data_IF_751057090879
#
_entry.id   IF_751057090879
#
_cell.length_a   1.000
_cell.length_b   1.000
_cell.length_c   1.000
_cell.angle_alpha   90.00
_cell.angle_beta   90.00
_cell.angle_gamma   90.00
#
_symmetry.space_group_name_H-M   'P 1'
#
loop_
_entity.id
_entity.type
_entity.pdbx_description
1 polymer ?
#
# COMPACT_ATOMS: atom_id res chain seq x y z
N UNK A 1 10.62 57.26 33.00
CA UNK A 1 10.27 56.21 34.33
C UNK A 1 9.54 55.13 34.22
N UNK A 2 9.88 54.35 33.22
CA UNK A 2 9.07 52.99 32.82
C UNK A 2 9.90 51.67 33.79
N UNK A 3 9.02 51.68 34.96
CA UNK A 3 8.72 50.19 35.65
C UNK A 3 7.79 49.09 34.68
N UNK A 4 8.42 48.36 34.10
CA UNK A 4 7.79 47.38 34.27
C UNK A 4 8.21 46.68 32.85
N UNK A 5 9.55 46.19 31.89
CA UNK A 5 10.02 45.12 31.24
C UNK A 5 10.04 43.78 32.12
N UNK A 6 9.41 43.13 32.26
CA UNK A 6 9.48 41.74 33.09
C UNK A 6 10.13 41.26 31.80
N UNK A 7 11.45 40.70 31.58
CA UNK A 7 12.60 40.37 30.51
C UNK A 7 11.74 38.95 30.93
N UNK A 8 11.15 38.62 30.04
CA UNK A 8 10.35 37.05 29.87
C UNK A 8 11.65 36.30 29.10
N UNK A 9 11.92 35.38 29.99
CA UNK A 9 13.16 34.40 29.60
C UNK A 9 12.36 33.60 28.93
N UNK A 10 12.27 33.53 27.28
CA UNK A 10 11.91 32.31 26.53
C UNK A 10 12.84 31.21 26.65
N UNK A 11 12.50 30.46 27.57
CA UNK A 11 13.34 28.52 27.56
C UNK A 11 14.13 28.19 26.14
N UNK A 12 15.53 27.70 26.52
CA UNK A 12 16.06 27.74 25.63
C UNK A 12 15.39 26.53 24.60
N UNK A 13 15.06 25.84 24.76
CA UNK A 13 13.90 24.42 24.00
C UNK A 13 12.78 25.33 23.37
N UNK A 14 12.12 26.15 23.67
CA UNK A 14 10.92 27.11 23.49
C UNK A 14 11.17 26.96 21.91
N UNK A 15 11.96 27.23 21.24
CA UNK A 15 12.37 28.16 19.52
C UNK A 15 11.95 26.51 18.65
N UNK A 16 12.96 25.40 19.17
CA UNK A 16 12.72 24.32 18.19
C UNK A 16 11.67 23.37 18.63
N UNK A 17 10.73 23.60 19.68
CA UNK A 17 9.26 23.19 19.86
C UNK A 17 8.45 24.08 19.13
N UNK A 18 8.75 25.07 18.63
CA UNK A 18 7.80 25.92 17.69
C UNK A 18 8.10 25.72 16.08
N UNK A 19 9.37 25.12 16.01
CA UNK A 19 9.60 24.62 14.64
C UNK A 19 9.27 23.52 14.53
N UNK A 20 9.01 22.45 15.23
CA UNK A 20 8.72 21.08 14.82
C UNK A 20 7.19 21.32 14.73
N UNK A 21 6.67 22.28 15.60
CA UNK A 21 4.87 22.23 15.35
C UNK A 21 4.86 22.99 14.31
N UNK A 22 5.42 24.03 14.00
CA UNK A 22 5.21 25.00 12.25
C UNK A 22 5.66 23.62 11.53
N UNK A 23 6.40 23.01 11.32
CA UNK A 23 6.53 21.96 10.09
C UNK A 23 5.30 20.70 10.33
N UNK A 24 5.12 20.40 11.03
CA UNK A 24 3.78 19.71 11.45
C UNK A 24 2.56 20.55 11.07
N UNK A 25 1.79 21.85 11.32
CA UNK A 25 0.56 22.36 10.94
C UNK A 25 1.29 22.55 9.50
N UNK A 26 2.65 22.94 8.36
CA UNK A 26 2.77 22.65 7.10
C UNK A 26 2.65 21.58 6.64
N UNK A 27 2.67 20.50 7.18
CA UNK A 27 3.10 19.36 6.75
C UNK A 27 1.65 18.83 6.95
N UNK A 28 0.96 18.84 7.82
CA UNK A 28 -0.58 18.31 7.78
C UNK A 28 -2.02 19.37 7.34
N UNK A 29 -1.68 20.35 7.31
CA UNK A 29 -2.63 21.46 6.79
C UNK A 29 -3.69 21.37 7.55
N UNK A 30 -3.81 21.25 8.96
CA UNK A 30 -5.33 21.17 9.27
C UNK A 30 -6.18 22.06 9.31
N UNK A 31 -7.42 21.87 8.88
CA UNK A 31 -8.81 22.82 9.51
C UNK A 31 -8.54 23.65 10.54
N UNK A 32 -8.38 22.63 11.59
CA UNK A 32 -8.44 23.48 12.76
C UNK A 32 -6.98 23.39 13.37
N UNK A 33 -6.40 24.56 13.01
CA UNK A 33 -5.16 24.88 14.03
C UNK A 33 -4.75 24.63 15.70
N UNK A 34 -6.22 25.30 16.19
CA UNK A 34 -6.18 25.34 17.43
C UNK A 34 -6.41 23.77 18.44
N UNK A 35 -7.05 22.69 17.50
CA UNK A 35 -7.58 21.36 17.96
C UNK A 35 -6.07 20.63 17.34
N UNK A 36 -5.31 20.52 16.73
CA UNK A 36 -4.25 20.10 15.86
C UNK A 36 -3.39 20.45 17.22
N UNK A 37 -2.66 21.77 17.40
CA UNK A 37 -2.18 22.09 18.58
C UNK A 37 -2.53 21.39 19.68
N UNK A 38 -3.31 21.44 20.10
CA UNK A 38 -3.71 20.77 21.49
C UNK A 38 -3.78 19.32 21.64
N UNK A 39 -4.02 18.36 20.51
CA UNK A 39 -3.24 17.15 20.34
C UNK A 39 -2.00 17.37 20.08
N UNK A 40 -1.41 18.10 19.49
CA UNK A 40 0.63 17.87 19.03
C UNK A 40 0.93 18.15 20.47
N UNK A 41 0.58 19.07 21.07
CA UNK A 41 1.60 19.15 22.17
C UNK A 41 1.27 18.25 23.37
N UNK A 42 0.00 17.67 23.78
CA UNK A 42 -0.43 16.41 24.84
C UNK A 42 0.65 15.08 24.50
N UNK A 43 0.49 15.04 23.18
CA UNK A 43 1.43 13.75 22.52
C UNK A 43 2.55 14.10 23.37
N UNK A 44 3.18 15.07 22.71
CA UNK A 44 4.81 15.96 23.47
C UNK A 44 4.89 15.57 24.95
N UNK A 45 3.88 16.11 25.59
CA UNK A 45 3.76 15.57 26.96
C UNK A 45 3.57 14.58 27.28
N UNK A 46 3.11 13.55 26.77
CA UNK A 46 2.85 12.40 27.17
C UNK A 46 3.90 11.54 26.57
N UNK A 47 5.11 12.21 26.10
CA UNK A 47 6.57 11.26 25.44
C UNK A 47 5.68 10.52 23.83
N UNK A 48 4.65 10.84 23.56
CA UNK A 48 4.13 9.85 22.39
C UNK A 48 4.84 10.32 21.48
N UNK A 49 4.75 9.64 20.12
CA UNK A 49 5.27 10.16 18.92
C UNK A 49 4.72 11.02 18.27
N UNK A 50 4.81 12.50 18.09
CA UNK A 50 4.52 13.82 17.67
C UNK A 50 4.09 13.42 16.41
N UNK A 51 4.56 12.43 15.35
CA UNK A 51 3.89 11.93 14.22
C UNK A 51 2.73 11.82 13.76
N UNK A 52 1.71 12.79 14.44
CA UNK A 52 0.26 12.93 14.38
C UNK A 52 0.21 12.32 12.90
N UNK A 53 -0.67 11.15 12.49
CA UNK A 53 -1.31 10.97 10.69
C UNK A 53 -2.03 12.36 10.46
N UNK A 54 -1.72 13.26 10.17
CA UNK A 54 -2.19 14.45 9.54
C UNK A 54 -4.07 14.41 9.04
N UNK A 55 -4.61 14.82 10.13
CA UNK A 55 -6.10 15.26 9.15
C UNK A 55 -6.19 15.49 7.89
N UNK A 56 -5.12 16.16 7.33
CA UNK A 56 -4.98 16.78 5.77
C UNK A 56 -4.44 15.90 5.07
N UNK A 57 -3.86 14.91 5.09
CA UNK A 57 -3.11 13.87 4.04
C UNK A 57 -3.83 12.93 3.94
N UNK A 58 -4.93 12.05 4.37
CA UNK A 58 -5.61 11.44 4.39
C UNK A 58 -7.33 11.20 4.09
N UNK A 59 -7.48 12.52 3.31
CA UNK A 59 -8.69 12.61 2.44
C UNK A 59 -8.54 11.70 1.22
N UNK A 60 -7.42 11.37 1.31
CA UNK A 60 -7.42 10.05 -0.23
C UNK A 60 -7.22 8.81 0.82
N UNK A 61 -7.62 8.79 2.13
CA UNK A 61 -7.84 6.87 2.82
C UNK A 61 -9.33 6.67 1.78
N UNK A 62 -9.01 5.45 0.72
CA UNK A 62 -10.48 5.42 -0.02
C UNK A 62 -10.87 4.86 0.95
N UNK A 63 -12.06 5.22 1.06
CA UNK A 63 -13.24 4.65 2.49
C UNK A 63 -12.85 3.09 1.84
N UNK A 64 -12.31 2.33 3.54
CA UNK A 64 -11.65 1.58 3.27
C UNK A 64 -13.15 0.38 4.15
N UNK A 65 -14.21 0.21 3.83
CA UNK A 65 -15.34 -0.31 4.44
C UNK A 65 -15.45 -1.56 3.24
N UNK A 66 -16.05 -2.32 3.86
CA UNK A 66 -16.26 -3.33 3.48
C UNK A 66 -17.06 -3.51 2.32
N UNK A 67 -18.19 -2.47 2.21
CA UNK A 67 -19.12 -1.69 1.28
C UNK A 67 -18.39 -1.58 0.01
N UNK A 68 -17.49 -0.58 0.10
CA UNK A 68 -16.93 -0.05 -0.68
C UNK A 68 -16.01 -1.27 -1.43
N UNK A 69 -15.36 -1.86 -1.00
CA UNK A 69 -14.22 -2.93 -1.30
C UNK A 69 -15.12 -3.97 -2.01
N UNK A 70 -16.69 -4.04 -1.45
CA UNK A 70 -17.40 -5.48 -1.62
C UNK A 70 -17.87 -4.85 -3.11
N UNK A 71 -17.78 -3.74 -3.39
CA UNK A 71 -18.41 -2.69 -4.33
C UNK A 71 -17.19 -2.89 -5.39
N UNK A 72 -16.59 -2.96 -5.63
CA UNK A 72 -15.38 -2.41 -6.22
C UNK A 72 -14.94 -4.16 -6.76
N UNK A 73 -15.11 -5.15 -5.92
CA UNK A 73 -15.29 -6.93 -6.21
C UNK A 73 -15.94 -7.26 -7.33
N UNK A 74 -17.73 -6.47 -7.14
CA UNK A 74 -18.46 -6.94 -8.57
C UNK A 74 -18.44 -6.16 -9.24
N UNK A 75 -17.89 -4.87 -9.79
CA UNK A 75 -17.76 -3.95 -10.28
C UNK A 75 -16.71 -4.70 -11.37
N UNK A 76 -15.76 -5.23 -10.66
CA UNK A 76 -14.86 -5.92 -11.33
C UNK A 76 -14.65 -7.48 -11.90
N UNK A 77 -15.71 -7.90 -10.82
CA UNK A 77 -16.31 -9.37 -11.30
C UNK A 77 -17.09 -8.84 -12.55
N UNK A 78 -18.34 -8.08 -13.25
CA UNK A 78 -19.67 -7.85 -13.75
C UNK A 78 -18.22 -7.42 -15.07
N UNK A 79 -17.37 -6.94 -15.29
CA UNK A 79 -16.65 -6.31 -16.19
C UNK A 79 -16.02 -7.86 -17.14
N UNK A 80 -15.60 -8.34 -16.42
CA UNK A 80 -15.45 -9.83 -17.35
C UNK A 80 -16.20 -11.08 -17.08
N UNK A 81 -17.00 -11.06 -16.34
CA UNK A 81 -18.41 -11.85 -16.92
C UNK A 81 -19.44 -11.40 -17.62
N UNK A 82 -18.61 -11.90 -19.48
CA UNK A 82 -19.43 -10.73 -20.18
C UNK A 82 -20.73 -11.48 -20.92
N UNK A 83 -20.82 -13.07 -20.36
CA UNK A 83 -22.25 -13.58 -20.71
C UNK A 83 -22.95 -13.43 -19.79
N UNK A 84 -22.67 -13.28 -18.35
CA UNK A 84 -23.31 -12.96 -17.17
C UNK A 84 -23.81 -14.43 -16.43
N UNK A 85 -23.24 -15.28 -16.63
CA UNK A 85 -23.05 -16.72 -16.17
C UNK A 85 -23.15 -16.92 -14.89
N UNK A 86 -22.40 -15.64 -14.23
CA UNK A 86 -22.05 -15.62 -12.82
C UNK A 86 -20.92 -16.52 -12.07
N UNK A 87 -19.95 -16.72 -12.97
CA UNK A 87 -18.91 -17.54 -13.01
C UNK A 87 -18.19 -16.74 -14.28
N UNK A 88 -16.86 -16.55 -14.01
CA UNK A 88 -15.65 -16.18 -14.70
C UNK A 88 -15.10 -17.97 -15.33
N UNK A 89 -15.87 -18.18 -16.99
CA UNK A 89 -14.97 -18.86 -17.67
C UNK A 89 -13.75 -19.13 -17.63
N UNK A 90 -12.51 -20.12 -18.51
CA UNK A 90 -11.38 -19.99 -18.67
C UNK A 90 -11.07 -19.11 -19.24
N UNK A 91 -11.60 -18.80 -20.10
CA UNK A 91 -11.90 -17.60 -21.18
C UNK A 91 -11.65 -15.87 -20.81
N UNK A 92 -12.48 -15.98 -20.12
CA UNK A 92 -12.82 -14.80 -19.36
C UNK A 92 -11.88 -14.45 -18.23
N UNK A 93 -11.70 -15.40 -17.72
CA UNK A 93 -10.45 -15.45 -16.28
C UNK A 93 -9.22 -15.08 -17.14
N UNK A 94 -8.86 -15.45 -18.45
CA UNK A 94 -7.41 -15.06 -19.20
C UNK A 94 -7.49 -13.82 -19.65
N UNK A 95 -8.09 -13.55 -19.71
CA UNK A 95 -8.95 -11.29 -20.43
C UNK A 95 -8.63 -10.93 -19.57
N UNK A 96 -9.03 -11.04 -18.12
CA UNK A 96 -8.51 -10.15 -16.66
C UNK A 96 -7.13 -10.59 -16.69
N UNK A 97 -6.31 -12.14 -16.29
CA UNK A 97 -5.09 -11.70 -16.22
C UNK A 97 -4.22 -11.20 -17.52
N UNK A 98 -4.38 -11.45 -18.80
CA UNK A 98 -4.09 -10.97 -19.48
C UNK A 98 -3.89 -8.80 -19.44
N UNK A 99 -4.75 -8.88 -18.84
CA UNK A 99 -5.06 -7.23 -18.85
C UNK A 99 -4.30 -7.11 -17.29
N UNK A 100 -4.30 -7.75 -16.41
CA UNK A 100 -3.33 -7.38 -15.55
C UNK A 100 -1.65 -7.97 -15.69
N UNK A 101 -1.32 -8.76 -16.67
CA UNK A 101 0.15 -8.85 -17.06
C UNK A 101 0.55 -7.67 -17.65
N UNK A 102 -0.13 -7.08 -18.49
CA UNK A 102 0.28 -5.69 -19.24
C UNK A 102 0.71 -4.60 -18.19
N UNK A 103 0.35 -4.72 -16.72
CA UNK A 103 0.17 -3.86 -16.09
C UNK A 103 1.50 -4.14 -14.60
N UNK A 104 1.63 -5.77 -14.67
CA UNK A 104 2.30 -6.54 -13.59
C UNK A 104 3.77 -7.15 -14.32
N UNK A 105 4.18 -7.64 -16.05
CA UNK A 105 4.69 -8.02 -16.15
C UNK A 105 5.07 -9.46 -15.74
N UNK A 106 4.05 -10.65 -15.64
CA UNK A 106 4.25 -11.89 -14.87
C UNK A 106 4.25 -12.52 -16.39
N UNK A 107 4.98 -13.80 -16.34
CA UNK A 107 4.96 -14.48 -17.13
C UNK A 107 3.64 -15.82 -17.41
N UNK A 108 3.53 -15.49 -18.86
CA UNK A 108 1.76 -16.22 -19.00
C UNK A 108 1.68 -17.88 -18.40
N UNK A 109 2.82 -18.36 -18.06
CA UNK A 109 2.31 -19.52 -17.66
C UNK A 109 1.69 -19.33 -16.04
N UNK A 110 2.04 -17.76 -15.68
CA UNK A 110 1.31 -17.93 -14.61
C UNK A 110 0.23 -17.49 -14.11
N UNK A 111 -0.63 -17.49 -15.50
CA UNK A 111 -2.29 -17.52 -15.54
C UNK A 111 -2.79 -18.98 -15.24
N UNK A 112 -2.18 -19.70 -15.58
CA UNK A 112 -2.71 -21.22 -15.08
C UNK A 112 -2.47 -21.48 -13.94
N UNK A 113 -1.13 -20.48 -12.81
CA UNK A 113 -1.17 -20.51 -11.62
C UNK A 113 -2.13 -20.32 -10.76
N UNK A 114 -2.47 -18.76 -11.30
CA UNK A 114 -3.38 -18.14 -10.54
C UNK A 114 -5.13 -18.88 -10.69
N UNK A 115 -5.09 -19.17 -12.19
CA UNK A 115 -6.43 -20.31 -12.11
C UNK A 115 -6.57 -21.29 -11.49
N UNK A 116 -5.33 -22.17 -11.19
CA UNK A 116 -5.46 -22.88 -10.28
C UNK A 116 -5.83 -22.67 -8.62
N UNK A 117 -5.04 -21.50 -8.40
CA UNK A 117 -5.24 -21.17 -6.67
C UNK A 117 -6.70 -20.81 -6.60
N UNK A 118 -7.11 -19.60 -7.91
CA UNK A 118 -8.21 -19.28 -7.34
C UNK A 118 -9.60 -20.43 -7.28
N UNK A 119 -9.40 -21.53 -8.43
CA UNK A 119 -10.21 -22.51 -8.70
C UNK A 119 -10.83 -23.06 -7.84
N UNK A 120 -10.91 -23.12 -6.59
CA UNK A 120 -11.21 -24.31 -5.05
C UNK A 120 -11.83 -25.44 -5.17
N UNK A 121 -13.03 -25.42 -6.25
CA UNK A 121 -13.39 -26.59 -6.21
C UNK A 121 -13.47 -27.43 -7.58
N UNK A 122 -12.50 -27.33 -8.36
CA UNK A 122 -11.54 -27.62 -9.76
C UNK A 122 -12.59 -28.10 -10.71
N UNK A 123 -13.61 -26.94 -10.97
CA UNK A 123 -14.43 -27.32 -11.86
C UNK A 123 -14.31 -26.45 -13.38
N UNK A 124 -12.87 -25.83 -13.28
CA UNK A 124 -12.72 -25.17 -14.56
C UNK A 124 -13.06 -23.58 -14.43
N UNK A 125 -14.04 -23.40 -13.41
CA UNK A 125 -14.75 -22.25 -13.76
C UNK A 125 -14.66 -21.23 -12.31
N UNK A 126 -14.32 -20.04 -12.18
CA UNK A 126 -14.80 -19.53 -10.93
C UNK A 126 -15.67 -18.43 -10.42
N UNK A 127 -16.22 -19.27 -9.52
CA UNK A 127 -17.39 -18.50 -8.92
C UNK A 127 -16.80 -16.72 -8.52
N UNK A 128 -17.97 -16.39 -8.27
CA UNK A 128 -17.91 -14.59 -7.91
C UNK A 128 -17.44 -15.17 -6.03
N UNK A 129 -17.60 -16.27 -5.07
CA UNK A 129 -17.11 -16.67 -4.07
C UNK A 129 -15.56 -16.77 -3.87
N UNK A 130 -14.97 -17.62 -5.06
CA UNK A 130 -13.42 -17.95 -5.22
C UNK A 130 -12.72 -16.83 -5.81
N UNK A 131 -13.65 -16.08 -6.67
CA UNK A 131 -13.01 -14.59 -7.14
C UNK A 131 -12.30 -13.75 -5.85
N UNK A 132 -12.98 -13.13 -5.12
CA UNK A 132 -12.97 -12.30 -3.81
C UNK A 132 -11.87 -12.94 -3.43
N UNK A 133 -10.82 -13.69 -3.15
CA UNK A 133 -9.44 -13.53 -2.39
C UNK A 133 -8.53 -13.05 -3.62
N UNK A 134 -8.57 -13.28 -4.74
CA UNK A 134 -8.06 -12.41 -5.61
C UNK A 134 -7.99 -11.79 -6.23
N UNK A 135 -9.67 -11.12 -6.08
CA UNK A 135 -10.11 -9.49 -6.01
C UNK A 135 -8.79 -8.57 -5.49
N UNK A 136 -9.29 -9.05 -3.90
CA UNK A 136 -8.83 -8.38 -2.75
C UNK A 136 -7.34 -7.91 -2.86
N UNK A 137 -6.36 -9.38 -3.26
CA UNK A 137 -5.45 -9.05 -3.98
C UNK A 137 -4.71 -8.09 -4.71
N UNK A 138 -5.70 -7.62 -5.61
CA UNK A 138 -5.51 -7.09 -7.22
C UNK A 138 -5.58 -5.33 -6.52
N UNK A 139 -7.10 -5.37 -5.68
CA UNK A 139 -7.13 -4.35 -4.84
C UNK A 139 -6.59 -3.57 -4.17
N UNK A 140 -5.69 -4.62 -3.02
CA UNK A 140 -4.36 -4.44 -2.35
C UNK A 140 -2.94 -3.96 -3.41
N UNK A 141 -2.62 -4.78 -4.23
CA UNK A 141 -1.52 -4.09 -4.92
C UNK A 141 -1.97 -2.48 -5.57
N UNK A 142 -3.00 -2.44 -6.09
CA UNK A 142 -3.40 -1.06 -6.59
C UNK A 142 -3.49 -0.19 -5.72
N UNK A 143 -3.72 0.03 -4.39
CA UNK A 143 -3.70 0.48 -2.74
C UNK A 143 -2.33 0.88 -2.68
N UNK A 144 -1.53 -0.19 -2.54
CA UNK A 144 -0.21 -0.03 -2.02
C UNK A 144 0.98 0.65 -3.83
N UNK A 145 0.32 0.42 -4.56
CA UNK A 145 0.91 1.14 -5.97
C UNK A 145 0.53 2.97 -5.60
N UNK A 146 -0.95 2.92 -5.46
CA UNK A 146 -1.24 4.60 -5.74
C UNK A 146 -0.18 5.11 -3.88
N UNK A 147 -0.37 4.64 -2.54
CA UNK A 147 0.59 4.84 -1.68
C UNK A 147 1.87 5.02 -2.15
N UNK A 148 2.36 4.30 -2.90
CA UNK A 148 4.25 4.46 -2.96
C UNK A 148 4.11 5.63 -3.98
N UNK A 149 3.56 6.23 -4.77
CA UNK A 149 3.08 6.99 -5.82
C UNK A 149 3.32 8.51 -5.17
N UNK A 150 2.50 8.65 -4.22
CA UNK A 150 1.93 9.60 -3.10
C UNK A 150 3.32 9.52 -1.85
N UNK A 151 3.75 8.90 -1.27
CA UNK A 151 5.37 8.98 -0.94
C UNK A 151 6.34 9.24 -1.82
N UNK A 152 6.33 8.74 -3.08
CA UNK A 152 7.72 9.50 -3.45
C UNK A 152 7.39 10.81 -3.91
N UNK A 153 6.34 11.28 -4.58
CA UNK A 153 5.88 12.39 -4.61
C UNK A 153 6.11 13.17 -3.29
N UNK A 154 5.81 12.69 -2.16
CA UNK A 154 6.17 13.80 -0.80
C UNK A 154 7.49 14.05 -0.64
N UNK A 155 8.29 12.72 -1.00
CA UNK A 155 9.80 12.80 -0.74
C UNK A 155 10.47 13.64 -1.90
N UNK A 156 10.12 13.98 -3.28
CA UNK A 156 10.46 14.53 -4.10
C UNK A 156 9.96 15.98 -3.84
N UNK A 157 8.69 16.09 -3.26
CA UNK A 157 8.73 17.72 -2.81
C UNK A 157 9.46 18.26 -1.62
N UNK A 158 9.91 17.33 -0.23
CA UNK A 158 10.87 17.73 0.52
C UNK A 158 12.05 17.90 -0.01
N UNK A 159 12.47 17.07 -0.93
CA UNK A 159 13.77 16.96 -1.31
C UNK A 159 13.64 18.30 -2.46
N UNK A 160 12.52 18.73 -3.38
CA UNK A 160 13.23 20.63 -3.64
C UNK A 160 12.69 21.68 -2.37
N UNK A 161 12.26 21.24 -1.14
CA UNK A 161 12.04 22.13 -0.18
C UNK A 161 13.26 22.51 0.27
N UNK A 162 14.17 21.32 0.84
CA UNK A 162 15.62 21.34 0.91
C UNK A 162 16.20 21.97 -0.18
N UNK A 163 16.45 21.71 -1.41
CA UNK A 163 17.02 22.60 -2.39
C UNK A 163 16.82 23.88 -2.46
N UNK A 164 15.70 24.36 -2.31
CA UNK A 164 15.27 26.11 -2.79
C UNK A 164 15.22 26.76 -1.27
N UNK A 165 14.95 25.93 -0.05
CA UNK A 165 14.79 26.86 1.21
C UNK A 165 15.65 26.00 2.11
N UNK A 166 16.47 24.94 1.86
CA UNK A 166 17.88 24.83 2.67
C UNK A 166 19.03 24.98 2.15
N UNK A 167 18.96 25.72 0.72
CA UNK A 167 20.25 26.12 0.25
C UNK A 167 20.46 27.52 0.15
N UNK A 168 21.16 28.28 0.19
CA UNK A 168 21.21 29.62 -0.34
C UNK A 168 21.62 29.52 -2.18
N UNK A 169 21.22 30.56 -2.75
CA UNK A 169 21.19 31.01 -3.93
C UNK A 169 22.38 30.04 -4.56
N UNK A 170 22.87 30.81 -4.44
CA UNK A 170 24.76 30.71 -4.17
C UNK A 170 25.63 29.11 -4.28
N UNK A 171 25.25 28.33 -2.94
CA UNK A 171 25.49 27.27 -2.93
C UNK A 171 24.63 26.55 -3.75
N UNK A 172 23.80 26.23 -4.40
CA UNK A 172 22.62 25.84 -5.56
C UNK A 172 23.53 25.80 -7.08
N UNK A 173 23.93 27.07 -7.34
CA UNK A 173 24.27 27.30 -8.65
C UNK A 173 25.82 26.87 -8.31
N UNK A 174 26.36 26.82 -7.15
CA UNK A 174 27.69 26.12 -7.12
C UNK A 174 27.94 24.75 -7.26
N UNK A 175 26.74 24.11 -6.74
CA UNK A 175 26.23 22.44 -7.37
C UNK A 175 26.19 22.23 -8.68
N UNK A 176 25.37 22.58 -9.28
CA UNK A 176 24.95 22.71 -10.33
C UNK A 176 26.55 22.94 -11.44
N UNK A 177 27.01 23.78 -11.13
CA UNK A 177 28.23 24.45 -12.19
C UNK A 177 29.58 22.95 -11.65
N UNK A 178 29.57 23.02 -10.12
CA UNK A 178 30.38 21.64 -10.06
C UNK A 178 30.13 20.21 -10.65
N UNK A 179 28.58 19.67 -11.07
CA UNK A 179 28.41 18.99 -11.80
C UNK A 179 28.66 19.17 -13.25
N UNK A 180 28.34 20.23 -13.74
CA UNK A 180 28.38 20.66 -14.73
C UNK A 180 29.82 19.81 -15.10
N UNK A 181 31.27 20.85 -14.76
CA UNK A 181 32.54 20.42 -14.98
C UNK A 181 32.86 19.03 -14.52
N UNK A 182 31.78 18.58 -13.66
CA UNK A 182 32.42 16.95 -13.59
C UNK A 182 32.24 16.17 -14.90
N UNK A 183 31.28 16.76 -15.39
CA UNK A 183 30.53 15.57 -16.86
C UNK A 183 31.07 15.95 -17.90
N UNK A 184 31.80 17.72 -17.93
CA UNK A 184 33.09 18.12 -18.97
C UNK A 184 34.09 17.83 -18.67
N UNK A 185 34.95 16.82 -19.01
CA UNK A 185 35.76 15.98 -18.58
C UNK A 185 36.95 16.48 -19.50
N UNK A 186 36.67 16.77 -21.01
CA UNK A 186 37.32 17.83 -21.64
C UNK A 186 37.72 19.16 -21.73
N UNK A 187 36.85 19.92 -21.13
CA UNK A 187 36.57 21.73 -20.69
C UNK A 187 36.34 22.11 -21.43
N UNK A 188 35.44 21.05 -22.60
CA UNK A 188 35.08 22.66 -23.87
C UNK A 188 34.11 23.09 -23.07
N UNK A 189 33.47 22.93 -22.43
CA UNK A 189 32.22 24.14 -22.08
C UNK A 189 31.19 24.35 -22.49
N UNK A 190 31.00 22.20 -22.72
CA UNK A 190 29.90 22.13 -23.66
C UNK A 190 29.86 20.47 -22.84
N UNK A 191 29.04 20.17 -22.66
CA UNK A 191 28.80 18.47 -22.22
C UNK A 191 28.34 17.79 -23.73
N UNK A 192 29.42 16.51 -24.13
CA UNK A 192 28.99 15.98 -25.43
C UNK A 192 28.31 15.00 -25.16
N UNK A 193 27.72 14.19 -26.25
CA UNK A 193 26.42 13.35 -25.74
C UNK A 193 26.87 11.98 -25.31
N UNK A 194 28.60 12.04 -25.30
CA UNK A 194 29.12 10.68 -24.73
C UNK A 194 29.38 11.30 -23.69
N UNK A 195 29.82 12.14 -22.71
CA UNK A 195 30.48 12.72 -21.25
C UNK A 195 29.16 12.47 -20.65
N UNK A 196 27.88 12.54 -21.29
CA UNK A 196 26.88 13.32 -21.19
C UNK A 196 25.97 11.46 -20.85
N UNK A 197 26.08 10.73 -21.58
CA UNK A 197 25.70 9.13 -21.37
C UNK A 197 26.69 8.40 -20.45
N UNK A 198 28.01 8.40 -20.08
CA UNK A 198 28.38 8.30 -19.44
C UNK A 198 28.65 8.70 -17.67
N UNK A 199 28.52 9.61 -17.65
CA UNK A 199 27.79 10.79 -16.47
C UNK A 199 26.40 9.97 -15.96
N UNK A 200 25.34 10.19 -16.65
CA UNK A 200 24.19 9.07 -16.40
C UNK A 200 24.41 7.74 -16.02
N UNK A 201 25.25 6.95 -16.60
CA UNK A 201 25.45 5.58 -16.65
C UNK A 201 26.12 5.81 -15.32
N UNK A 202 27.22 5.98 -15.08
CA UNK A 202 28.26 6.16 -13.98
C UNK A 202 26.91 6.81 -12.22
N UNK A 203 26.14 7.25 -12.47
CA UNK A 203 24.64 7.74 -11.32
C UNK A 203 24.25 6.68 -10.93
N UNK A 204 24.06 5.42 -11.47
CA UNK A 204 23.71 4.03 -11.47
C UNK A 204 21.78 3.87 -11.39
N UNK A 205 21.10 4.90 -12.42
CA UNK A 205 19.57 5.84 -11.75
C UNK A 205 19.30 4.90 -12.96
N UNK A 206 19.40 3.34 -13.40
CA UNK A 206 18.75 2.21 -13.97
C UNK A 206 18.53 2.55 -15.11
N UNK A 207 18.52 3.96 -15.77
CA UNK A 207 18.63 4.25 -17.33
C UNK A 207 19.10 3.75 -18.25
N UNK A 208 17.83 2.70 -19.34
CA UNK A 208 18.42 2.28 -20.51
C UNK A 208 18.53 3.41 -21.50
N UNK A 209 19.84 2.98 -22.66
CA UNK A 209 20.18 4.16 -23.34
C UNK A 209 19.44 4.33 -24.41
N UNK A 210 18.11 3.77 -24.07
CA UNK A 210 16.87 4.79 -24.74
C UNK A 210 16.67 5.89 -24.66
N UNK A 211 16.40 5.69 -22.84
CA UNK A 211 15.83 6.74 -21.92
C UNK A 211 17.08 8.19 -21.88
N UNK A 212 18.38 7.63 -21.87
CA UNK A 212 19.35 8.62 -21.78
C UNK A 212 19.24 9.24 -23.06
N UNK A 213 18.86 8.41 -24.46
CA UNK A 213 19.26 9.49 -25.51
C UNK A 213 17.87 9.91 -25.30
N UNK A 214 16.70 9.90 -25.12
CA UNK A 214 15.36 10.70 -24.92
C UNK A 214 15.35 11.97 -23.91
N UNK A 215 16.26 11.80 -22.79
CA UNK A 215 16.71 12.74 -21.84
C UNK A 215 17.55 13.59 -22.46
N UNK A 216 18.90 13.38 -23.22
CA UNK A 216 19.20 14.03 -24.42
C UNK A 216 18.71 14.57 -24.94
N UNK A 217 17.87 14.60 -25.91
CA UNK A 217 16.90 14.90 -26.68
C UNK A 217 16.44 15.95 -26.39
N UNK A 218 15.85 15.67 -24.69
CA UNK A 218 14.76 17.02 -24.21
C UNK A 218 15.97 18.32 -23.68
N UNK A 219 17.13 17.91 -23.49
CA UNK A 219 17.66 18.71 -22.58
C UNK A 219 18.87 19.75 -23.79
N UNK A 220 18.79 18.90 -24.65
CA UNK A 220 19.75 19.73 -26.25
C UNK A 220 18.35 20.48 -27.53
N UNK A 221 18.46 21.48 -26.62
CA UNK A 221 17.23 22.22 -27.27
C UNK A 221 17.41 22.83 -28.48
N UNK A 222 19.22 22.97 -28.37
CA UNK A 222 19.25 23.26 -29.75
C UNK A 222 19.58 22.76 -31.38
N UNK A 223 19.95 21.47 -30.65
CA UNK A 223 20.41 19.99 -31.14
C UNK A 223 21.33 19.81 -32.03
N UNK A 224 21.87 21.00 -31.35
CA UNK A 224 24.08 20.67 -32.14
C UNK A 224 24.66 19.43 -31.75
N UNK A 225 24.00 18.72 -30.79
CA UNK A 225 24.49 17.50 -30.03
C UNK A 225 25.42 18.02 -29.12
N UNK A 226 25.64 18.79 -28.52
CA UNK A 226 25.66 18.93 -26.65
C UNK A 226 25.25 19.45 -26.10
N UNK A 227 25.34 19.85 -24.72
CA UNK A 227 25.21 20.20 -24.11
C UNK A 227 25.60 21.75 -22.96
N UNK A 228 24.96 22.71 -23.29
CA UNK A 228 25.65 23.79 -23.15
C UNK A 228 24.99 23.90 -21.79
N UNK A 229 25.99 24.97 -21.05
CA UNK A 229 25.80 25.43 -19.30
C UNK A 229 24.04 25.72 -19.37
N UNK A 230 23.51 26.44 -19.89
CA UNK A 230 21.97 26.84 -20.20
C UNK A 230 21.30 25.62 -19.87
N UNK A 231 21.45 24.99 -21.05
CA UNK A 231 20.49 23.77 -21.28
C UNK A 231 20.80 22.81 -20.12
N UNK A 232 21.98 22.81 -19.24
CA UNK A 232 22.06 21.52 -18.14
C UNK A 232 21.53 22.46 -17.01
N UNK A 233 21.36 23.68 -16.44
CA UNK A 233 20.89 24.13 -15.23
C UNK A 233 19.58 23.39 -14.94
N UNK A 234 18.30 23.73 -15.47
CA UNK A 234 16.88 23.01 -15.61
C UNK A 234 17.52 21.66 -15.00
N UNK A 235 17.72 21.02 -15.90
CA UNK A 235 18.12 19.58 -15.99
C UNK A 235 18.79 18.86 -14.85
N UNK A 236 19.85 19.37 -14.27
CA UNK A 236 20.31 19.43 -13.09
C UNK A 236 20.00 20.23 -12.24
N UNK A 237 19.21 20.89 -11.89
CA UNK A 237 18.21 20.78 -10.52
C UNK A 237 17.26 19.64 -10.91
N UNK A 238 16.60 19.25 -11.55
CA UNK A 238 15.64 17.57 -11.68
C UNK A 238 16.43 17.05 -11.20
N UNK A 239 17.68 16.78 -11.53
CA UNK A 239 18.53 15.61 -11.37
C UNK A 239 19.03 15.73 -9.78
N UNK A 240 19.38 17.06 -9.26
CA UNK A 240 19.28 17.38 -8.00
C UNK A 240 18.55 16.91 -6.87
N UNK A 241 17.04 17.16 -7.39
CA UNK A 241 16.31 17.13 -6.85
C UNK A 241 15.87 15.65 -6.51
N UNK A 242 15.84 14.35 -7.66
CA UNK A 242 15.64 13.00 -7.80
C UNK A 242 16.60 12.61 -6.91
N UNK A 243 18.16 12.98 -7.11
CA UNK A 243 19.30 12.61 -5.93
C UNK A 243 18.89 12.67 -4.52
N UNK A 244 18.37 13.77 -3.99
CA UNK A 244 18.13 14.43 -2.71
C UNK A 244 16.80 13.24 -2.62
N UNK A 245 15.76 12.62 -2.75
CA UNK A 245 14.80 12.27 -3.01
C UNK A 245 15.09 10.92 -2.59
N UNK A 246 15.97 10.51 -3.59
CA UNK A 246 17.04 9.19 -3.13
C UNK A 246 18.01 9.12 -1.90
N UNK A 247 18.31 9.84 -1.62
CA UNK A 247 18.83 9.97 -0.24
C UNK A 247 18.81 9.96 1.19
N UNK A 248 17.20 10.57 0.61
CA UNK A 248 16.16 10.64 2.31
C UNK A 248 15.37 9.63 2.04
N UNK A 249 15.25 8.64 0.87
CA UNK A 249 14.56 7.59 1.14
C UNK A 249 15.73 6.23 1.51
N UNK A 250 16.54 6.36 1.24
CA UNK A 250 18.07 6.06 1.57
C UNK A 250 18.40 6.16 3.21
N UNK A 251 18.21 7.26 3.74
CA UNK A 251 18.26 7.62 5.06
C UNK A 251 16.84 6.80 6.00
N UNK A 252 15.76 7.03 5.66
CA UNK A 252 14.93 6.43 5.84
C UNK A 252 14.78 4.62 5.93
N UNK A 253 14.87 4.52 5.28
CA UNK A 253 15.54 2.71 4.59
C UNK A 253 16.58 2.19 6.15
N UNK A 254 17.89 3.23 6.32
CA UNK A 254 18.55 2.96 7.60
C UNK A 254 17.99 2.72 8.90
N UNK A 255 16.71 3.07 9.00
CA UNK A 255 15.88 2.61 10.23
C UNK A 255 15.25 2.15 10.40
N UNK A 256 14.99 1.59 9.17
CA UNK A 256 13.81 0.40 9.17
C UNK A 256 14.11 -1.42 9.07
N UNK A 257 13.77 -1.98 10.12
CA UNK A 257 13.83 -3.12 10.65
C UNK A 257 14.13 -4.10 9.16
N UNK A 258 12.53 -3.75 8.57
CA UNK A 258 12.49 -4.73 7.47
C UNK A 258 13.48 -4.67 5.95
N UNK A 259 13.67 -3.16 5.72
CA UNK A 259 14.76 -2.78 5.10
C UNK A 259 16.20 -3.30 4.69
N UNK A 260 16.27 -2.84 6.56
CA UNK A 260 17.59 -4.29 6.28
C UNK A 260 18.06 -5.15 6.43
N UNK A 261 16.56 -6.05 6.60
CA UNK A 261 16.58 -7.81 6.42
C UNK A 261 16.60 -7.75 4.96
N UNK A 262 15.79 -6.94 4.13
CA UNK A 262 15.49 -7.32 2.81
C UNK A 262 16.95 -7.05 2.54
N UNK A 263 17.20 -5.79 2.70
CA UNK A 263 19.05 -5.68 1.99
C UNK A 263 20.11 -6.75 2.81
N UNK A 264 20.11 -7.03 3.39
CA UNK A 264 21.03 -8.23 3.89
C UNK A 264 20.71 -9.56 3.66
N UNK A 265 19.33 -9.79 2.76
CA UNK A 265 18.78 -11.21 2.19
C UNK A 265 19.26 -10.71 0.71
N UNK A 266 19.19 -10.07 0.26
CA UNK A 266 19.89 -9.88 -1.36
C UNK A 266 21.53 -9.57 -1.56
N UNK A 267 22.03 -8.98 -0.55
CA UNK A 267 23.81 -8.98 -0.31
C UNK A 267 23.77 -10.21 0.03
N UNK A 268 23.40 -11.27 0.48
CA UNK A 268 23.72 -12.86 0.86
C UNK A 268 23.55 -13.31 -0.33
N UNK A 269 22.86 -13.05 -1.33
CA UNK A 269 22.66 -13.38 -2.71
C UNK A 269 23.48 -13.25 -4.00
N UNK A 270 23.93 -11.70 -3.73
CA UNK A 270 24.88 -10.99 -4.51
C UNK A 270 26.09 -11.05 -4.24
N UNK A 271 26.51 -12.60 -4.66
CA UNK A 271 27.90 -13.03 -4.37
C UNK A 271 29.22 -12.37 -4.64
N UNK A 272 29.23 -11.39 -6.22
CA UNK A 272 29.94 -10.59 -7.09
C UNK A 272 29.73 -9.09 -6.61
N UNK A 273 28.80 -8.84 -5.55
CA UNK A 273 29.04 -7.55 -5.20
C UNK A 273 28.50 -6.61 -6.05
N UNK A 274 27.61 -6.99 -6.98
CA UNK A 274 27.32 -6.12 -8.67
C UNK A 274 26.51 -5.16 -7.97
N UNK A 275 26.00 -5.15 -6.40
CA UNK A 275 24.55 -4.27 -6.52
C UNK A 275 23.16 -4.69 -7.35
N UNK A 276 23.60 -5.06 -8.15
CA UNK A 276 22.39 -6.09 -8.94
C UNK A 276 21.49 -7.40 -9.10
N UNK A 277 20.52 -7.71 -9.21
CA UNK A 277 20.14 -9.11 -9.06
C UNK A 277 18.72 -9.30 -10.34
N UNK A 278 18.99 -10.75 -10.99
CA UNK A 278 18.07 -10.68 -11.96
C UNK A 278 16.34 -10.81 -11.01
N UNK A 279 15.57 -10.32 -11.70
CA UNK A 279 14.17 -10.07 -11.70
C UNK A 279 13.59 -11.74 -11.42
N UNK A 280 14.10 -12.66 -11.52
CA UNK A 280 14.13 -14.17 -10.85
C UNK A 280 14.64 -14.63 -9.73
N UNK A 281 15.75 -14.39 -9.34
CA UNK A 281 16.09 -14.09 -8.48
C UNK A 281 15.70 -13.05 -6.90
N UNK A 282 15.30 -11.84 -7.16
CA UNK A 282 14.33 -11.30 -6.22
C UNK A 282 12.73 -12.05 -6.07
N UNK A 283 12.36 -12.14 -7.04
CA UNK A 283 11.10 -12.76 -7.04
C UNK A 283 11.30 -14.08 -5.84
N UNK A 284 12.45 -15.24 -6.53
CA UNK A 284 12.36 -16.15 -5.39
C UNK A 284 12.84 -15.66 -3.86
N UNK A 285 13.62 -14.66 -4.23
CA UNK A 285 13.92 -14.33 -2.44
C UNK A 285 13.32 -13.76 -1.66
N UNK A 286 12.22 -12.91 -2.54
CA UNK A 286 10.87 -12.20 -1.59
C UNK A 286 10.06 -13.40 -1.10
N UNK A 287 9.33 -14.73 -2.09
CA UNK A 287 9.06 -15.70 -1.48
C UNK A 287 9.42 -16.63 -0.25
N UNK A 288 10.66 -16.64 -0.25
CA UNK A 288 11.68 -16.80 0.91
C UNK A 288 11.64 -16.36 1.94
N UNK A 289 11.25 -15.53 1.96
CA UNK A 289 11.58 -14.33 2.93
C UNK A 289 10.49 -14.24 4.07
N UNK A 290 9.39 -15.13 4.53
CA UNK A 290 8.16 -15.18 5.12
C UNK A 290 7.83 -13.99 5.18
N UNK A 291 7.35 -12.91 4.36
CA UNK A 291 6.84 -12.06 5.13
C UNK A 291 4.90 -12.02 4.79
N UNK A 292 4.66 -13.08 3.91
CA UNK A 292 3.28 -13.56 3.98
C UNK A 292 2.56 -12.78 2.82
N UNK A 293 3.71 -12.54 2.01
CA UNK A 293 3.18 -12.17 0.79
C UNK A 293 2.70 -13.40 -0.28
N UNK A 294 1.45 -13.16 -1.30
CA UNK A 294 0.86 -14.16 -2.11
C UNK A 294 1.84 -13.86 -3.43
N UNK A 295 1.99 -14.63 -4.38
CA UNK A 295 2.52 -14.64 -5.43
C UNK A 295 2.13 -13.72 -6.64
N UNK A 296 0.68 -12.81 -6.45
CA UNK A 296 -0.17 -11.80 -7.33
C UNK A 296 1.05 -10.17 -6.14
N UNK A 297 0.95 -10.28 -4.86
CA UNK A 297 1.54 -9.46 -4.18
C UNK A 297 2.93 -9.08 -4.51
N UNK A 298 3.84 -9.92 -4.99
CA UNK A 298 5.00 -10.00 -5.06
C UNK A 298 5.53 -9.53 -6.62
N UNK A 299 4.70 -10.27 -7.56
CA UNK A 299 4.39 -9.18 -9.38
C UNK A 299 4.45 -8.00 -8.80
N UNK A 300 3.21 -7.45 -8.17
CA UNK A 300 2.99 -6.11 -7.62
C UNK A 300 3.91 -5.40 -7.78
N UNK A 301 4.80 -5.86 -5.99
CA UNK A 301 6.34 -5.14 -5.85
C UNK A 301 7.02 -4.82 -6.94
N UNK A 302 7.43 -6.24 -7.44
CA UNK A 302 8.78 -6.02 -8.96
C UNK A 302 8.09 -5.38 -9.96
N UNK A 303 7.10 -5.27 -10.24
CA UNK A 303 6.44 -4.19 -11.53
C UNK A 303 6.79 -2.74 -11.15
N UNK A 304 7.49 -2.18 -9.73
CA UNK A 304 7.39 -0.95 -9.77
C UNK A 304 9.19 -1.02 -9.43
N UNK A 305 9.92 -2.17 -9.96
CA UNK A 305 11.06 -2.26 -9.70
C UNK A 305 11.73 -1.46 -11.65
N UNK A 306 12.85 -0.73 -11.93
CA UNK A 306 13.51 -0.15 -12.59
C UNK A 306 14.46 -1.35 -13.16
N UNK A 307 13.94 -1.81 -14.60
CA UNK A 307 15.09 -3.60 -14.65
C UNK A 307 15.50 -2.92 -15.72
N UNK A 308 17.00 -3.02 -15.55
CA UNK A 308 18.04 -2.78 -16.72
C UNK A 308 17.92 -3.29 -17.67
N UNK A 309 19.05 -3.39 -19.07
CA UNK A 309 18.36 -3.62 -20.26
C UNK A 309 19.47 -5.76 -20.27
N UNK A 310 19.87 -6.07 -19.22
CA UNK A 310 20.13 -6.75 -19.24
C UNK A 310 19.26 -8.19 -18.25
N UNK A 311 18.00 -7.46 -17.74
CA UNK A 311 17.10 -7.89 -17.04
C UNK A 311 17.12 -7.97 -15.27
N UNK A 312 18.18 -7.18 -14.98
CA UNK A 312 18.56 -6.80 -13.71
C UNK A 312 18.05 -5.58 -12.74
N UNK A 313 17.88 -5.89 -11.74
CA UNK A 313 17.23 -4.59 -10.45
C UNK A 313 18.18 -4.47 -9.86
N UNK A 314 18.68 -2.73 -9.85
CA UNK A 314 19.00 -2.49 -8.39
C UNK A 314 18.33 -2.41 -7.48
N UNK A 315 18.94 -3.46 -6.33
CA UNK A 315 18.33 -3.78 -4.99
C UNK A 315 18.43 -2.41 -4.10
N UNK A 316 19.07 -1.60 -4.39
CA UNK A 316 19.48 -0.23 -3.02
C UNK A 316 18.23 0.54 -4.23
N UNK A 317 17.69 1.02 -4.97
CA UNK A 317 16.85 1.97 -5.42
C UNK A 317 15.37 0.84 -5.17
N UNK A 318 15.09 -0.48 -5.17
CA UNK A 318 14.44 -1.49 -5.47
C UNK A 318 13.35 -1.30 -3.58
N UNK A 319 14.51 -1.62 -2.82
CA UNK A 319 14.14 -2.15 -1.45
C UNK A 319 13.33 -0.87 -1.06
N UNK A 320 13.62 0.52 -1.07
CA UNK A 320 12.66 1.47 -0.22
C UNK A 320 11.54 1.38 -1.24
N UNK A 321 11.13 0.83 -2.48
CA UNK A 321 9.95 0.93 -2.86
C UNK A 321 8.96 -0.51 -2.53
N UNK A 322 9.71 -1.76 -2.74
CA UNK A 322 8.97 -2.75 -1.79
C UNK A 322 8.99 -2.73 -0.39
N UNK A 323 9.70 -1.88 0.36
CA UNK A 323 9.18 -1.82 1.75
C UNK A 323 7.88 -1.39 2.11
N UNK A 324 7.64 -0.29 0.92
CA UNK A 324 6.73 0.78 0.88
C UNK A 324 5.61 0.25 0.97
N UNK A 325 5.59 -0.45 -0.28
CA UNK A 325 4.54 -1.36 -0.52
C UNK A 325 4.16 -2.55 -0.08
N UNK A 326 5.26 -3.36 1.04
CA UNK A 326 4.82 -4.46 1.61
C UNK A 326 4.03 -3.82 3.10
N UNK A 327 3.99 -2.88 3.17
CA UNK A 327 3.60 -2.03 4.52
C UNK A 327 1.91 -1.34 4.15
N UNK A 328 2.25 -0.76 3.10
CA UNK A 328 0.95 -0.70 2.26
C UNK A 328 -0.40 -1.64 2.39
N UNK A 329 0.31 -2.95 1.80
CA UNK A 329 -0.25 -4.04 1.30
C UNK A 329 -0.93 -4.76 3.14
N UNK A 330 0.00 -4.71 4.05
CA UNK A 330 0.02 -4.97 5.64
C UNK A 330 -1.19 -4.71 6.11
N UNK A 331 -1.12 -3.03 5.81
CA UNK A 331 -2.06 -2.14 6.78
C UNK A 331 -3.25 -2.16 5.76
N UNK A 332 -3.72 -2.57 4.39
CA UNK A 332 -4.62 -2.75 4.54
C UNK A 332 -5.34 -4.15 4.41
N UNK A 333 -4.71 -4.96 4.46
CA UNK A 333 -5.09 -6.17 5.42
C UNK A 333 -5.63 -6.32 7.04
N UNK A 334 -4.83 -5.24 7.62
CA UNK A 334 -4.93 -4.99 8.55
C UNK A 334 -6.07 -4.65 9.09
N UNK A 335 -6.77 -3.72 8.46
CA UNK A 335 -7.84 -2.53 8.32
C UNK A 335 -9.03 -3.28 7.31
N UNK A 336 -8.54 -4.66 6.77
CA UNK A 336 -10.15 -5.22 6.34
C UNK A 336 -10.70 -6.49 7.43
N UNK A 337 -9.21 -6.72 8.21
CA UNK A 337 -9.49 -7.20 9.70
C UNK A 337 -9.94 -6.96 10.50
N UNK A 338 -9.81 -5.74 10.76
CA UNK A 338 -10.29 -4.82 11.65
C UNK A 338 -11.80 -4.61 11.56
N UNK A 339 -12.45 -4.06 10.12
CA UNK A 339 -13.75 -3.99 9.35
C UNK A 339 -14.58 -5.06 9.61
N UNK A 340 -14.08 -6.35 9.28
CA UNK A 340 -14.77 -7.54 9.10
C UNK A 340 -14.92 -7.93 10.93
N UNK A 341 -14.28 -7.86 11.33
CA UNK A 341 -14.58 -7.98 13.03
C UNK A 341 -15.24 -7.08 13.68
N UNK A 342 -15.49 -5.84 13.33
CA UNK A 342 -16.39 -4.71 13.84
C UNK A 342 -17.65 -5.54 13.28
N UNK A 343 -17.70 -5.37 11.92
CA UNK A 343 -19.54 -5.85 11.38
C UNK A 343 -20.09 -7.25 12.18
N UNK A 344 -18.72 -8.10 12.41
CA UNK A 344 -18.95 -9.20 13.46
C UNK A 344 -19.66 -9.08 14.51
N UNK A 345 -19.23 -8.18 15.21
CA UNK A 345 -19.37 -7.76 16.52
C UNK A 345 -21.09 -7.09 16.67
N UNK A 346 -21.21 -6.22 15.53
CA UNK A 346 -22.43 -5.55 15.15
C UNK A 346 -23.38 -7.00 15.08
N UNK A 347 -22.86 -7.12 14.25
CA UNK A 347 -23.93 -8.65 13.54
C UNK A 347 -24.47 -9.82 14.55
N UNK A 348 -23.63 -9.33 15.67
CA UNK A 348 -23.75 -10.71 16.40
C UNK A 348 -24.62 -10.06 17.31
N UNK A 349 -24.36 -9.01 18.03
CA UNK A 349 -25.45 -8.33 18.75
C UNK A 349 -26.26 -7.65 18.16
N UNK A 350 -26.67 -7.31 16.96
CA UNK A 350 -27.92 -7.39 16.59
C UNK A 350 -28.81 -8.97 15.98
N UNK A 351 -27.86 -9.93 15.95
CA UNK A 351 -28.78 -10.69 15.77
C UNK A 351 -29.03 -11.38 17.43
N UNK A 352 -28.46 -11.20 18.44
CA UNK A 352 -28.99 -11.38 19.82
C UNK A 352 -29.97 -10.49 20.39
N UNK A 353 -30.06 -9.55 19.92
CA UNK A 353 -30.97 -8.09 19.99
C UNK A 353 -32.55 -8.86 19.92
N UNK A 354 -32.54 -9.17 18.00
CA UNK A 354 -33.56 -10.02 17.56
C UNK A 354 -34.04 -11.23 18.59
N UNK A 355 -33.19 -11.93 18.86
CA UNK A 355 -33.72 -13.18 19.11
C UNK A 355 -34.10 -12.57 20.90
N UNK A 356 -33.07 -12.20 21.55
CA UNK A 356 -33.82 -11.58 22.83
C UNK A 356 -35.35 -11.08 22.15
N UNK A 357 -35.59 -10.30 21.55
CA UNK A 357 -37.16 -9.76 21.47
C UNK A 357 -37.91 -11.00 21.09
N UNK A 358 -37.72 -11.72 19.97
CA UNK A 358 -38.17 -12.91 19.67
C UNK A 358 -38.67 -14.57 20.94
N UNK A 359 -37.76 -14.58 21.95
CA UNK A 359 -37.93 -15.11 23.06
C UNK A 359 -38.07 -14.64 24.52
N UNK A 360 -38.25 -13.12 24.59
CA UNK A 360 -38.24 -12.66 26.12
C UNK A 360 -39.40 -13.28 26.69
N UNK A 361 -38.86 -13.22 27.96
CA UNK A 361 -39.50 -13.86 28.81
C UNK A 361 -39.89 -15.40 29.38
N UNK A 362 -39.07 -16.27 28.20
CA UNK A 362 -38.77 -17.46 28.02
C UNK A 362 -37.80 -18.03 28.49
N UNK A 363 -37.55 -18.88 29.60
CA UNK A 363 -36.66 -19.45 29.76
C UNK A 363 -36.14 -20.95 28.77
N UNK A 364 -37.19 -21.59 28.57
CA UNK A 364 -37.47 -22.73 28.24
C UNK A 364 -38.43 -23.14 27.35
N UNK A 365 -38.22 -23.60 25.60
CA UNK A 365 -39.33 -23.24 24.77
C UNK A 365 -39.54 -24.73 24.27
N UNK A 366 -40.67 -25.68 23.56
CA UNK A 366 -40.77 -26.65 23.06
C UNK A 366 -39.87 -26.43 21.93
N UNK A 367 -39.78 -27.62 21.28
CA UNK A 367 -38.98 -27.22 20.00
C UNK A 367 -39.01 -27.07 19.48
N UNK A 368 -40.32 -27.73 18.62
CA UNK A 368 -41.35 -26.87 17.86
C UNK A 368 -41.65 -25.51 17.71
N UNK A 369 -41.74 -25.04 19.11
CA UNK A 369 -42.35 -23.58 19.00
C UNK A 369 -41.00 -22.82 19.20
N UNK A 370 -39.71 -23.39 19.14
CA UNK A 370 -38.20 -22.43 19.24
C UNK A 370 -38.08 -22.26 17.49
N UNK A 371 -38.34 -23.61 16.71
CA UNK A 371 -38.10 -23.61 15.24
C UNK A 371 -39.16 -22.25 14.84
N UNK A 372 -39.87 -21.91 15.10
CA UNK A 372 -41.21 -21.20 14.39
C UNK A 372 -41.30 -19.83 14.94
N UNK A 373 -40.31 -19.93 15.98
CA UNK A 373 -39.51 -18.16 16.63
C UNK A 373 -38.54 -17.68 15.88
N UNK A 374 -37.24 -18.49 15.39
CA UNK A 374 -36.39 -18.69 14.86
C UNK A 374 -36.87 -18.27 13.38
N UNK A 375 -37.98 -18.76 12.86
CA UNK A 375 -38.37 -18.66 11.20
C UNK A 375 -38.86 -17.17 11.35
N UNK A 376 -39.99 -16.85 12.54
CA UNK A 376 -40.45 -15.67 12.59
C UNK A 376 -39.44 -13.96 12.40
N UNK A 377 -38.50 -15.10 13.34
CA UNK A 377 -37.03 -13.55 13.52
C UNK A 377 -37.05 -13.10 11.67
N UNK A 378 -36.68 -14.05 10.98
CA UNK A 378 -36.50 -13.49 9.96
C UNK A 378 -34.68 -13.12 9.56
N UNK A 379 -34.34 -13.76 10.84
CA UNK A 379 -32.94 -13.31 10.86
C UNK A 379 -31.45 -14.69 9.77
N UNK A 380 -32.38 -15.92 9.25
CA UNK A 380 -31.97 -16.70 8.41
C UNK A 380 -32.26 -16.61 7.17
N UNK A 381 -31.60 -17.14 6.55
CA UNK A 381 -31.49 -17.60 4.91
C UNK A 381 -32.40 -19.29 5.45
N UNK A 382 -33.08 -19.54 4.33
CA UNK A 382 -33.69 -21.02 4.04
C UNK A 382 -32.29 -22.50 4.41
N UNK A 383 -31.56 -21.74 4.09
CA UNK A 383 -30.06 -23.02 4.23
C UNK A 383 -29.84 -22.86 5.89
N UNK A 384 -29.45 -21.62 6.29
CA UNK A 384 -28.99 -21.68 7.63
C UNK A 384 -30.22 -22.42 8.74
N UNK A 385 -31.63 -21.88 8.57
CA UNK A 385 -32.92 -22.25 9.31
C UNK A 385 -32.50 -23.83 9.19
N UNK A 386 -32.96 -24.11 8.06
CA UNK A 386 -32.54 -26.00 7.80
C UNK A 386 -31.45 -26.63 8.64
N UNK A 387 -30.33 -26.13 8.50
CA UNK A 387 -29.57 -26.38 9.54
C UNK A 387 -29.45 -26.28 10.97
N UNK A 388 -30.24 -24.82 11.11
CA UNK A 388 -30.15 -25.31 12.43
C UNK A 388 -31.34 -25.58 13.22
N UNK A 389 -32.80 -25.92 12.53
CA UNK A 389 -33.24 -26.59 12.74
C UNK A 389 -32.88 -28.15 13.06
N UNK A 390 -32.20 -28.49 12.17
CA UNK A 390 -31.27 -30.08 11.98
C UNK A 390 -30.14 -30.13 13.25
N UNK A 391 -29.89 -29.01 13.88
CA UNK A 391 -29.02 -29.05 15.09
C UNK A 391 -29.64 -28.52 16.24
N UNK A 392 -31.02 -28.45 16.48
CA UNK A 392 -31.60 -28.68 17.38
C UNK A 392 -32.54 -29.84 17.47
N UNK A 393 -33.12 -30.29 16.55
CA UNK A 393 -33.57 -31.46 16.65
C UNK A 393 -32.63 -32.80 17.02
N UNK A 394 -31.29 -32.42 16.61
CA UNK A 394 -30.28 -33.61 17.50
C UNK A 394 -29.88 -33.46 18.63
N UNK A 395 -30.06 -32.22 19.23
CA UNK A 395 -29.27 -31.95 20.69
C UNK A 395 -30.37 -31.90 21.70
N UNK A 396 -31.60 -31.87 21.19
CA UNK A 396 -33.05 -31.79 22.15
C UNK A 396 -34.03 -32.32 21.76
N UNK A 397 -34.94 -33.28 22.36
CA UNK A 397 -35.83 -33.95 22.66
C UNK A 397 -37.49 -33.03 22.03
N UNK A 398 -37.71 -32.69 23.19
CA UNK A 398 -39.43 -32.02 23.87
C UNK A 398 -38.70 -30.31 24.06
N UNK A 399 -37.95 -30.04 24.89
CA UNK A 399 -37.75 -28.11 24.96
C UNK A 399 -35.89 -28.06 24.99
N UNK A 400 -36.17 -26.86 24.67
CA UNK A 400 -34.87 -26.34 24.45
C UNK A 400 -34.50 -25.04 25.18
N UNK A 401 -33.66 -25.11 25.73
CA UNK A 401 -33.16 -24.38 26.89
C UNK A 401 -32.64 -22.50 26.29
N UNK A 402 -33.84 -21.17 26.03
CA UNK A 402 -33.71 -20.63 24.90
C UNK A 402 -31.87 -20.09 25.08
N UNK A 403 -31.19 -19.60 26.02
CA UNK A 403 -30.31 -19.12 26.31
C UNK A 403 -29.15 -20.20 25.59
N UNK A 404 -29.18 -21.24 25.82
CA UNK A 404 -28.10 -22.35 24.95
C UNK A 404 -28.78 -22.35 23.62
N UNK A 405 -29.45 -22.29 23.36
CA UNK A 405 -30.38 -22.41 21.96
C UNK A 405 -30.01 -21.51 20.91
N UNK A 406 -29.67 -19.90 21.10
CA UNK A 406 -29.04 -18.51 20.68
C UNK A 406 -27.79 -19.05 20.85
N UNK A 407 -27.04 -19.72 21.91
CA UNK A 407 -25.78 -19.52 21.61
C UNK A 407 -24.99 -20.56 20.69
N UNK A 408 -26.05 -21.73 20.61
CA UNK A 408 -25.68 -22.84 19.83
C UNK A 408 -26.18 -22.71 18.43
N UNK A 409 -27.38 -21.41 18.04
CA UNK A 409 -27.76 -20.74 16.52
C UNK A 409 -26.49 -19.54 16.13
N UNK A 410 -25.96 -19.32 16.67
CA UNK A 410 -25.18 -18.37 16.40
C UNK A 410 -23.77 -19.03 16.13
N UNK A 411 -23.64 -20.03 17.12
CA UNK A 411 -22.14 -20.29 16.66
C UNK A 411 -22.18 -21.45 15.52
N UNK A 412 -23.67 -22.38 14.82
CA UNK A 412 -23.43 -22.16 13.47
C UNK A 412 -23.69 -21.99 12.43
N UNK A 413 -24.37 -20.62 12.72
CA UNK A 413 -24.65 -19.38 11.73
C UNK A 413 -23.21 -18.59 10.90
N UNK A 414 -22.52 -18.43 12.56
CA UNK A 414 -21.14 -17.68 12.19
C UNK A 414 -19.98 -18.61 11.47
N UNK A 415 -20.15 -19.93 11.78
CA UNK A 415 -19.81 -21.03 11.16
C UNK A 415 -20.09 -21.24 9.62
N UNK A 416 -21.20 -20.71 9.04
CA UNK A 416 -21.75 -21.34 7.57
C UNK A 416 -21.52 -19.99 7.03
N UNK A 417 -21.13 -18.96 7.62
CA UNK A 417 -21.30 -17.85 7.30
C UNK A 417 -19.73 -17.37 6.68
N UNK A 418 -18.25 -17.88 7.59
CA UNK A 418 -17.51 -17.61 7.48
C UNK A 418 -16.78 -18.92 6.48
N UNK A 419 -17.77 -20.02 6.39
CA UNK A 419 -17.33 -20.81 4.79
C UNK A 419 -17.50 -20.18 3.58
N UNK A 420 -18.09 -19.39 3.35
CA UNK A 420 -18.98 -18.04 2.65
C UNK A 420 -17.84 -16.95 2.55
N UNK A 421 -17.18 -16.57 2.98
CA UNK A 421 -16.08 -15.95 3.12
C UNK A 421 -14.84 -16.31 2.39
#
# INVERSE_FOLDING_TARGET
>A
STKFAKQYQVPPEFPDILKDFTREVLRNQPENINEFAAKYFECLASGLPTDMPGQGADTDEMDMSWETIEGIIQDLFRKYDQDRSQYLDPQEFKNLMNDLQQRLDFPPDEINRFLAEADMNADGMIEYEEFIPLAIQIIQGMYAKNRLEQHVANVEAQAEDILVHGMSKEELTTRIASLFERWDEDRSGVVNRKEFQDALTDMELGLTRKEINAIMFQVDQDQDGNISYKEFVPFAFDLLRKMTAMQLLEIELKNDELGQYLLDLFKAKDTEMTGVLGVGDIRDLLHQAMLGLTRMQIYTIISEAEVNAENEISYASFIPRAVGMIRSINSFKQSIERNVKDISVEAEDNFFMVLDEAFAGLTTVPLAECVSRLESANLLSAKELASCTQMLRTSYEESVPVEEAKSQVWSLVKSLRRTSF
#
